data_IF_876880899615
#
_entry.id   IF_876880899615
#
_cell.length_a   1.000
_cell.length_b   1.000
_cell.length_c   1.000
_cell.angle_alpha   90.00
_cell.angle_beta   90.00
_cell.angle_gamma   90.00
#
_symmetry.space_group_name_H-M   'P 1'
#
loop_
_entity.id
_entity.type
_entity.pdbx_description
1 polymer ?
#
# COMPACT_ATOMS: atom_id res chain seq x y z
N UNK A 1 -32.13 -0.05 21.34
CA UNK A 1 -31.87 0.61 22.46
C UNK A 1 -30.93 2.00 21.94
N UNK A 2 -29.60 1.19 21.17
CA UNK A 2 -28.55 2.34 20.75
C UNK A 2 -28.69 3.40 19.18
N UNK A 3 -29.05 2.27 18.50
CA UNK A 3 -29.49 2.93 16.96
C UNK A 3 -30.43 4.12 16.81
N UNK A 4 -31.43 4.40 17.76
CA UNK A 4 -32.55 5.33 17.98
C UNK A 4 -31.41 6.50 18.76
N UNK A 5 -30.62 6.24 19.46
CA UNK A 5 -29.41 7.25 20.15
C UNK A 5 -28.91 8.10 18.98
N UNK A 6 -28.19 7.29 18.46
CA UNK A 6 -27.20 7.39 17.40
C UNK A 6 -28.22 8.12 15.95
N UNK A 7 -28.92 7.93 15.64
CA UNK A 7 -29.83 9.15 14.97
C UNK A 7 -30.49 10.22 15.23
N UNK A 8 -30.31 10.32 16.35
CA UNK A 8 -30.62 11.42 17.43
C UNK A 8 -29.89 12.37 17.12
N UNK A 9 -28.22 11.80 17.48
CA UNK A 9 -27.37 12.88 17.27
C UNK A 9 -27.23 13.34 16.06
N UNK A 10 -26.71 12.29 15.13
CA UNK A 10 -26.53 12.39 14.07
C UNK A 10 -27.84 13.56 13.31
N UNK A 11 -29.00 13.54 13.61
CA UNK A 11 -30.27 14.63 13.29
C UNK A 11 -30.01 15.36 14.08
N UNK A 12 -29.32 15.93 15.17
CA UNK A 12 -28.94 17.33 15.84
C UNK A 12 -27.58 17.83 15.22
N UNK A 13 -26.74 16.84 15.33
CA UNK A 13 -25.84 17.24 14.33
C UNK A 13 -26.07 18.15 12.77
N UNK A 14 -26.57 17.19 12.08
CA UNK A 14 -27.22 18.07 10.81
C UNK A 14 -28.10 19.10 10.82
N UNK A 15 -28.76 19.34 11.68
CA UNK A 15 -29.94 20.69 12.04
C UNK A 15 -28.69 21.74 12.86
N UNK A 16 -27.78 21.50 13.35
CA UNK A 16 -26.67 22.33 13.83
C UNK A 16 -25.88 23.46 12.71
N UNK A 17 -25.34 21.90 11.88
CA UNK A 17 -24.23 22.14 10.83
C UNK A 17 -25.42 23.00 9.75
N UNK A 18 -24.77 24.70 9.83
CA UNK A 18 -24.09 25.67 8.48
C UNK A 18 -25.73 26.33 8.87
N UNK A 19 -26.53 27.17 9.64
CA UNK A 19 -26.56 28.63 9.46
C UNK A 19 -27.60 29.35 10.07
N UNK A 20 -27.88 28.40 10.73
CA UNK A 20 -29.30 28.90 12.25
C UNK A 20 -28.95 28.39 13.67
N UNK A 21 -27.90 29.10 13.99
CA UNK A 21 -27.81 28.58 15.45
C UNK A 21 -28.84 29.22 16.56
N UNK A 22 -30.03 28.49 16.94
CA UNK A 22 -30.61 29.72 18.13
C UNK A 22 -30.71 28.27 19.05
N UNK A 23 -31.44 29.31 20.46
CA UNK A 23 -30.76 28.72 21.39
C UNK A 23 -31.75 27.06 22.15
N UNK A 24 -32.39 26.72 20.85
CA UNK A 24 -33.81 25.64 20.91
C UNK A 24 -32.50 24.53 20.66
N UNK A 25 -31.96 24.44 19.07
CA UNK A 25 -30.97 23.19 18.54
C UNK A 25 -29.60 23.21 19.22
N UNK A 26 -29.08 24.48 19.80
CA UNK A 26 -28.11 23.77 21.07
C UNK A 26 -28.20 23.54 22.20
N UNK A 27 -29.44 23.39 22.45
CA UNK A 27 -29.87 22.65 24.24
C UNK A 27 -30.46 20.91 23.66
N UNK A 28 -31.30 20.97 22.49
CA UNK A 28 -30.97 19.38 21.90
C UNK A 28 -29.95 18.73 21.75
N UNK A 29 -28.68 19.60 21.00
CA UNK A 29 -27.49 19.06 20.58
C UNK A 29 -26.67 18.73 22.24
N UNK A 30 -26.75 19.32 23.23
CA UNK A 30 -26.23 19.07 24.58
C UNK A 30 -27.14 18.20 25.21
N UNK A 31 -28.40 18.04 24.99
CA UNK A 31 -29.04 17.06 25.48
C UNK A 31 -28.67 15.64 25.13
N UNK A 32 -28.59 15.50 23.45
CA UNK A 32 -28.47 13.74 23.08
C UNK A 32 -26.72 13.75 23.15
N UNK A 33 -25.99 14.27 23.05
CA UNK A 33 -24.25 14.16 23.49
C UNK A 33 -24.53 14.05 25.12
N UNK A 34 -25.10 13.89 26.07
CA UNK A 34 -25.16 14.06 27.26
C UNK A 34 -25.51 12.21 27.22
N UNK A 35 -26.58 11.82 26.51
CA UNK A 35 -27.36 10.71 26.69
C UNK A 35 -26.17 10.09 25.96
N UNK A 36 -25.33 10.30 24.84
CA UNK A 36 -24.58 9.32 23.95
C UNK A 36 -23.69 9.31 25.19
N UNK A 37 -23.14 10.15 26.15
CA UNK A 37 -22.21 10.12 26.93
C UNK A 37 -22.40 9.14 27.87
N UNK A 38 -23.65 9.28 28.48
CA UNK A 38 -24.18 8.33 29.73
C UNK A 38 -24.49 6.79 29.16
N UNK A 39 -24.37 6.70 28.05
CA UNK A 39 -24.72 5.50 27.27
C UNK A 39 -23.41 4.74 26.89
N UNK A 40 -21.98 5.39 26.60
CA UNK A 40 -20.69 5.07 26.46
C UNK A 40 -20.24 5.37 27.94
N UNK A 41 -20.46 5.10 29.06
CA UNK A 41 -19.99 4.91 30.15
C UNK A 41 -20.65 4.03 30.56
N UNK A 42 -20.39 3.12 29.76
CA UNK A 42 -20.36 1.13 30.52
C UNK A 42 -19.54 1.10 31.96
N UNK A 43 -20.36 0.36 32.78
CA UNK A 43 -19.31 0.01 33.70
C UNK A 43 -18.68 -0.94 33.71
N UNK A 44 -17.40 -0.79 34.06
CA UNK A 44 -16.52 -2.29 33.48
C UNK A 44 -17.14 -3.54 34.21
N UNK A 45 -16.78 -4.85 33.09
CA UNK A 45 -17.52 -5.71 33.27
C UNK A 45 -18.58 -6.39 33.05
N UNK A 46 -19.67 -5.52 32.39
CA UNK A 46 -20.60 -5.66 31.72
C UNK A 46 -20.52 -6.12 30.15
N UNK A 47 -20.79 -7.53 29.68
CA UNK A 47 -20.62 -8.04 28.22
C UNK A 47 -21.28 -6.67 27.60
N UNK A 48 -20.96 -6.18 26.16
CA UNK A 48 -21.22 -5.68 25.40
C UNK A 48 -21.97 -6.16 23.99
N UNK A 49 -21.71 -7.50 23.73
CA UNK A 49 -22.51 -7.94 23.25
C UNK A 49 -22.10 -9.60 23.25
N UNK A 50 -23.20 -10.58 22.74
CA UNK A 50 -22.96 -11.95 22.87
C UNK A 50 -22.53 -12.50 21.49
N UNK A 51 -21.99 -12.91 20.90
CA UNK A 51 -21.75 -14.12 19.68
C UNK A 51 -22.32 -15.07 19.60
N UNK A 52 -23.85 -14.53 18.15
CA UNK A 52 -24.30 -15.67 17.81
C UNK A 52 -23.81 -15.93 16.55
N UNK A 53 -23.72 -16.78 16.20
CA UNK A 53 -23.28 -17.66 15.00
C UNK A 53 -24.75 -17.74 14.35
N UNK A 54 -24.45 -17.15 12.90
CA UNK A 54 -26.04 -16.74 12.52
C UNK A 54 -26.41 -18.53 11.59
N UNK A 55 -25.43 -19.57 11.64
CA UNK A 55 -25.56 -20.35 10.69
C UNK A 55 -25.64 -20.72 9.49
N UNK A 56 -25.83 -19.30 8.68
CA UNK A 56 -26.82 -19.57 7.40
C UNK A 56 -24.90 -19.31 6.50
N UNK A 57 -23.98 -19.37 7.28
CA UNK A 57 -22.61 -19.47 6.28
C UNK A 57 -22.09 -18.06 5.38
N UNK A 58 -22.79 -17.03 5.34
CA UNK A 58 -23.47 -15.46 4.62
C UNK A 58 -23.14 -14.57 5.52
N UNK A 59 -23.04 -14.87 6.69
CA UNK A 59 -23.03 -13.58 7.70
C UNK A 59 -21.06 -13.11 7.53
N UNK A 60 -20.57 -11.61 7.63
CA UNK A 60 -19.45 -11.26 7.77
C UNK A 60 -18.34 -11.63 9.04
N UNK A 61 -17.91 -12.97 8.85
CA UNK A 61 -17.01 -13.12 9.70
C UNK A 61 -15.81 -12.72 10.45
N UNK A 62 -16.43 -11.61 11.50
CA UNK A 62 -14.84 -10.61 12.00
C UNK A 62 -13.39 -11.56 11.74
N UNK A 63 -12.45 -10.63 11.28
CA UNK A 63 -10.55 -11.41 11.01
C UNK A 63 -10.54 -11.73 12.44
N UNK A 64 -10.30 -12.64 12.99
CA UNK A 64 -9.76 -13.37 14.36
C UNK A 64 -8.20 -13.39 14.13
N UNK A 65 -7.52 -12.51 14.64
CA UNK A 65 -6.08 -12.94 15.10
C UNK A 65 -6.19 -14.17 16.22
N UNK A 66 -6.38 -15.46 15.85
CA UNK A 66 -6.01 -16.19 17.24
C UNK A 66 -6.99 -17.67 16.72
N UNK A 67 -7.67 -18.22 17.96
CA UNK A 67 -8.60 -19.25 18.39
C UNK A 67 -10.08 -18.14 18.31
N UNK A 68 -11.13 -18.92 17.26
CA UNK A 68 -12.11 -18.24 17.35
C UNK A 68 -12.86 -18.65 18.64
N UNK A 69 -13.42 -18.07 19.39
CA UNK A 69 -14.42 -17.74 20.58
C UNK A 69 -15.38 -18.40 19.87
N UNK A 70 -15.35 -19.38 21.12
CA UNK A 70 -17.05 -20.42 21.18
C UNK A 70 -18.45 -19.44 21.21
N UNK A 71 -19.03 -20.05 20.08
CA UNK A 71 -20.78 -19.29 19.79
C UNK A 71 -21.10 -19.15 21.47
N UNK A 72 -21.43 -17.90 21.54
CA UNK A 72 -22.19 -17.62 22.73
C UNK A 72 -21.24 -16.96 23.84
N UNK A 73 -19.94 -16.80 23.03
CA UNK A 73 -18.97 -16.24 24.09
C UNK A 73 -19.33 -14.66 24.40
N UNK A 74 -19.51 -14.38 25.36
CA UNK A 74 -19.61 -12.67 25.98
C UNK A 74 -17.98 -11.74 25.75
N UNK A 75 -18.36 -10.71 24.57
CA UNK A 75 -17.41 -9.50 24.09
C UNK A 75 -17.70 -8.98 24.85
N UNK A 76 -16.56 -8.22 25.93
CA UNK A 76 -16.59 -7.77 26.80
C UNK A 76 -15.41 -6.14 26.11
N UNK A 77 -15.90 -5.03 26.27
CA UNK A 77 -15.17 -3.73 25.51
C UNK A 77 -13.84 -4.05 26.51
N UNK A 78 -13.00 -3.83 25.12
CA UNK A 78 -11.88 -3.44 26.03
C UNK A 78 -11.68 -2.00 26.68
N UNK A 79 -11.22 -2.68 28.20
CA UNK A 79 -11.32 -1.54 29.41
C UNK A 79 -10.22 -0.04 28.31
N UNK A 80 -11.62 1.03 29.11
CA UNK A 80 -10.65 1.97 27.98
C UNK A 80 -9.09 2.16 28.62
N UNK A 81 -8.14 2.64 27.66
CA UNK A 81 -6.99 2.59 28.11
C UNK A 81 -6.49 3.30 29.40
N UNK A 82 -6.57 2.24 30.58
CA UNK A 82 -5.73 2.85 31.85
C UNK A 82 -5.16 4.15 31.82
N UNK A 83 -5.22 4.90 32.28
CA UNK A 83 -4.55 6.51 32.46
C UNK A 83 -3.17 5.35 32.63
N UNK A 84 -2.21 5.99 31.79
CA UNK A 84 -0.41 5.67 31.90
C UNK A 84 0.05 6.24 32.78
N UNK A 85 0.12 5.74 33.96
CA UNK A 85 1.11 6.38 35.18
C UNK A 85 2.15 6.06 34.93
N UNK A 86 3.05 7.63 33.65
CA UNK A 86 3.79 7.65 33.60
C UNK A 86 5.07 8.10 35.37
N UNK A 87 5.78 6.99 35.17
CA UNK A 87 6.71 7.48 36.67
C UNK A 87 7.07 8.62 37.09
N UNK A 88 6.88 9.14 38.41
CA UNK A 88 7.39 10.81 38.42
C UNK A 88 9.11 10.83 38.43
N UNK A 89 9.55 11.72 37.87
CA UNK A 89 10.80 12.17 37.60
C UNK A 89 11.58 11.94 38.85
N UNK A 90 13.21 11.25 38.74
CA UNK A 90 14.07 11.18 40.21
C UNK A 90 14.92 12.23 40.17
N UNK A 91 15.06 13.31 41.00
CA UNK A 91 15.89 14.49 41.01
C UNK A 91 17.19 14.32 41.76
N UNK A 92 18.26 14.12 41.44
CA UNK A 92 19.01 14.30 42.53
C UNK A 92 19.36 15.46 42.54
N UNK A 93 19.94 15.76 43.95
CA UNK A 93 20.33 16.77 44.60
C UNK A 93 21.91 16.86 45.05
N UNK A 94 22.91 17.22 44.29
CA UNK A 94 24.42 18.26 44.46
C UNK A 94 24.11 19.30 45.72
N UNK A 95 24.78 19.44 46.18
CA UNK A 95 24.83 20.81 47.02
C UNK A 95 24.76 21.88 46.79
N UNK A 96 24.46 22.42 45.41
CA UNK A 96 24.45 23.76 44.63
C UNK A 96 23.32 23.54 43.70
N UNK A 97 23.10 22.02 43.31
CA UNK A 97 22.17 22.01 41.90
C UNK A 97 21.08 20.94 42.04
N UNK A 98 20.32 21.20 41.64
CA UNK A 98 19.15 19.74 41.47
C UNK A 98 19.42 19.51 39.73
N UNK A 99 19.23 18.62 39.56
CA UNK A 99 19.35 18.14 38.31
C UNK A 99 18.61 16.31 38.03
N UNK A 100 17.87 16.45 36.80
CA UNK A 100 17.31 15.03 36.74
C UNK A 100 17.64 14.62 35.15
N UNK A 101 18.32 13.34 35.07
CA UNK A 101 18.74 12.95 33.48
C UNK A 101 17.76 12.21 32.82
N UNK A 102 17.49 12.42 31.91
CA UNK A 102 16.16 11.54 31.29
C UNK A 102 16.49 11.07 29.58
N UNK A 103 17.25 10.25 29.89
CA UNK A 103 18.14 9.49 28.16
C UNK A 103 18.69 10.81 27.38
N UNK A 104 18.25 11.66 26.84
CA UNK A 104 18.71 12.69 26.17
C UNK A 104 18.85 14.16 26.39
N UNK A 105 17.71 14.11 27.54
CA UNK A 105 16.71 15.35 28.10
C UNK A 105 17.85 15.66 29.70
N UNK A 106 18.33 16.87 29.91
CA UNK A 106 19.19 17.37 31.36
C UNK A 106 17.62 18.72 31.93
N UNK A 107 17.44 18.15 33.00
CA UNK A 107 16.98 19.44 33.82
C UNK A 107 17.08 19.81 35.10
N UNK A 108 17.71 21.61 34.96
CA UNK A 108 18.93 21.96 35.27
C UNK A 108 18.43 23.09 36.59
N UNK A 109 17.74 22.68 37.59
CA UNK A 109 17.82 23.88 38.95
C UNK A 109 19.03 24.51 39.51
N UNK A 110 19.22 25.61 39.30
CA UNK A 110 20.74 26.79 39.77
C UNK A 110 20.36 27.55 40.33
N UNK A 111 20.49 27.79 42.00
CA UNK A 111 20.59 28.92 42.75
C UNK A 111 21.25 30.13 42.73
N UNK A 112 21.49 31.39 42.79
CA UNK A 112 19.67 31.84 43.34
C UNK A 112 19.10 32.80 42.64
N UNK A 113 17.69 32.35 42.56
CA UNK A 113 16.82 33.37 41.94
C UNK A 113 15.96 32.95 40.82
N UNK A 114 16.43 32.15 40.11
CA UNK A 114 15.80 31.53 38.80
C UNK A 114 16.23 29.92 38.53
N UNK A 115 15.17 29.45 38.53
CA UNK A 115 15.01 27.97 37.68
C UNK A 115 14.65 28.21 36.12
N UNK A 116 15.64 26.95 35.48
CA UNK A 116 15.57 26.90 34.39
C UNK A 116 15.15 25.86 33.71
N UNK A 117 13.65 25.55 32.39
CA UNK A 117 13.76 24.26 32.28
C UNK A 117 14.99 24.01 30.64
N UNK A 118 15.48 23.58 30.57
CA UNK A 118 16.57 23.10 29.38
C UNK A 118 16.22 22.28 28.69
N UNK A 119 15.33 21.99 28.07
CA UNK A 119 15.56 20.39 26.87
C UNK A 119 17.00 20.84 25.98
N UNK A 120 17.48 19.57 25.39
CA UNK A 120 18.28 19.36 24.67
C UNK A 120 17.73 18.51 23.85
N UNK A 121 18.17 19.41 22.50
CA UNK A 121 17.98 18.14 21.45
C UNK A 121 19.16 18.52 20.76
N UNK A 122 20.29 17.42 20.09
CA UNK A 122 21.57 17.52 19.23
C UNK A 122 22.14 18.24 19.76
N UNK A 123 22.24 18.62 20.97
CA UNK A 123 22.86 19.18 21.16
C UNK A 123 22.61 20.95 22.00
N UNK A 124 21.71 21.63 21.48
CA UNK A 124 21.49 22.38 21.43
C UNK A 124 20.04 23.30 22.41
N UNK A 125 19.49 24.03 23.06
CA UNK A 125 18.78 24.12 24.43
C UNK A 125 17.68 24.80 23.48
N UNK A 126 16.47 23.88 23.73
CA UNK A 126 15.86 24.61 22.76
C UNK A 126 14.56 25.59 23.72
N UNK A 127 14.79 25.42 24.91
CA UNK A 127 13.87 26.46 25.95
C UNK A 127 14.98 26.57 27.17
N UNK A 128 14.60 27.72 27.19
CA UNK A 128 15.22 28.65 28.49
C UNK A 128 13.97 29.31 29.23
N UNK A 129 12.48 28.80 29.87
CA UNK A 129 12.06 29.74 30.79
C UNK A 129 12.49 29.63 31.82
N UNK A 130 12.23 31.09 33.04
CA UNK A 130 12.77 31.40 34.31
C UNK A 130 11.58 31.17 34.49
N UNK A 131 11.69 29.96 35.63
CA UNK A 131 10.58 29.98 36.41
C UNK A 131 10.52 30.60 37.92
N UNK A 132 9.27 30.58 38.98
CA UNK A 132 9.88 31.61 39.81
C UNK A 132 9.88 30.78 41.34
N UNK A 133 9.88 29.73 41.00
CA UNK A 133 10.13 29.02 42.17
C UNK A 133 10.83 27.13 41.93
N UNK A 134 11.38 26.74 42.40
CA UNK A 134 12.08 25.02 42.10
C UNK A 134 10.12 24.34 41.89
N UNK A 135 9.43 23.78 42.36
CA UNK A 135 8.51 23.45 42.69
C UNK A 135 7.45 23.30 41.21
N UNK A 136 7.14 24.84 40.75
CA UNK A 136 6.98 25.06 39.68
C UNK A 136 7.27 24.38 38.11
N UNK A 137 8.90 24.72 38.52
CA UNK A 137 10.11 24.28 37.21
C UNK A 137 9.74 22.21 37.37
N UNK A 138 9.73 21.81 38.33
CA UNK A 138 9.63 20.34 38.64
C UNK A 138 8.16 20.04 37.97
N UNK A 139 7.37 21.29 38.41
CA UNK A 139 5.96 20.49 37.83
C UNK A 139 5.85 20.56 36.49
N UNK A 140 6.16 21.82 35.49
CA UNK A 140 6.89 21.91 34.24
C UNK A 140 7.53 20.74 33.56
N UNK A 141 8.99 20.25 33.88
CA UNK A 141 9.35 19.24 33.86
C UNK A 141 8.53 17.90 33.81
N UNK A 142 8.02 17.44 34.91
CA UNK A 142 6.97 16.20 35.00
C UNK A 142 5.79 16.31 33.57
N UNK A 143 5.08 17.31 33.64
CA UNK A 143 4.38 17.83 32.46
C UNK A 143 4.85 17.47 31.05
N UNK A 144 6.04 18.10 30.66
CA UNK A 144 6.70 17.80 29.25
C UNK A 144 7.18 16.59 29.24
N UNK A 145 7.82 15.89 30.43
CA UNK A 145 8.04 14.27 30.14
C UNK A 145 6.82 13.14 29.86
N UNK A 146 5.57 13.90 30.49
CA UNK A 146 4.90 13.12 30.60
C UNK A 146 3.76 13.68 28.84
N UNK A 147 3.91 14.91 28.44
CA UNK A 147 3.30 14.79 26.78
C UNK A 147 4.53 14.18 26.18
N UNK A 148 5.50 13.99 26.18
CA UNK A 148 6.55 13.25 25.00
C UNK A 148 6.53 11.62 25.16
N UNK A 149 6.54 11.34 26.62
CA UNK A 149 5.70 10.03 27.01
C UNK A 149 4.51 9.47 26.28
N UNK A 150 3.66 10.78 26.05
CA UNK A 150 2.12 10.40 26.02
C UNK A 150 2.20 10.56 24.42
N UNK A 151 2.95 11.60 23.57
CA UNK A 151 2.80 11.91 22.36
C UNK A 151 4.12 10.70 21.43
N UNK A 152 5.04 10.15 22.15
CA UNK A 152 5.68 8.87 21.63
C UNK A 152 4.76 8.02 21.69
N UNK A 153 3.64 7.54 22.64
CA UNK A 153 2.96 6.24 22.84
C UNK A 153 1.67 6.64 21.91
N UNK A 154 1.59 7.61 21.72
CA UNK A 154 -0.04 7.76 20.88
C UNK A 154 0.33 8.38 19.19
N UNK A 155 1.72 8.60 19.46
CA UNK A 155 1.76 8.28 17.75
C UNK A 155 1.75 6.76 17.42
N UNK A 156 0.55 6.65 16.53
CA UNK A 156 0.45 5.45 15.75
C UNK A 156 1.62 4.98 15.44
N UNK A 157 2.05 3.99 16.15
CA UNK A 157 3.72 3.20 15.86
C UNK A 157 3.69 3.33 14.12
N UNK A 158 4.15 4.52 13.48
CA UNK A 158 3.78 5.31 12.11
C UNK A 158 4.66 4.17 11.58
N UNK A 159 5.73 3.16 11.77
CA UNK A 159 6.45 2.14 10.91
C UNK A 159 5.31 0.77 11.27
N UNK A 160 4.20 0.85 11.90
CA UNK A 160 3.27 -0.57 11.55
C UNK A 160 2.68 -0.55 10.47
N UNK A 161 2.29 0.56 10.22
CA UNK A 161 1.82 0.73 8.41
C UNK A 161 2.56 0.43 7.86
N UNK A 162 3.91 1.23 7.91
CA UNK A 162 5.10 0.84 6.84
C UNK A 162 5.28 -0.49 6.66
N UNK A 163 5.75 -0.96 7.78
CA UNK A 163 6.00 -2.62 7.83
C UNK A 163 5.43 -3.52 6.85
N UNK A 164 3.82 -3.02 7.79
CA UNK A 164 2.73 -3.90 7.11
C UNK A 164 2.18 -3.98 5.30
N UNK A 165 2.86 -2.83 5.03
CA UNK A 165 2.79 -2.38 3.58
C UNK A 165 4.18 -2.91 3.00
N UNK A 166 5.34 -2.67 3.31
CA UNK A 166 6.41 -3.70 3.32
C UNK A 166 6.28 -5.05 2.66
N UNK A 167 5.77 -5.73 4.18
CA UNK A 167 5.13 -7.07 4.18
C UNK A 167 4.47 -7.78 3.07
N UNK A 168 3.43 -6.44 2.63
CA UNK A 168 2.23 -7.18 1.61
C UNK A 168 3.06 -6.83 0.64
N UNK A 169 4.19 -6.08 -0.27
CA UNK A 169 4.88 -5.48 -0.95
C UNK A 169 6.04 -6.87 -1.43
N UNK A 170 6.33 -7.03 -0.01
CA UNK A 170 7.50 -8.19 -0.03
C UNK A 170 6.69 -9.96 -0.20
N UNK A 171 5.41 -10.02 0.34
CA UNK A 171 4.74 -11.00 -0.64
C UNK A 171 4.68 -11.14 -1.84
N UNK A 172 4.09 -10.18 -2.22
CA UNK A 172 3.40 -10.02 -3.78
C UNK A 172 4.77 -10.34 -4.61
N UNK A 173 5.82 -9.67 -4.57
CA UNK A 173 6.68 -9.81 -4.80
C UNK A 173 7.26 -11.37 -4.98
N UNK A 174 7.15 -11.95 -3.53
CA UNK A 174 7.28 -13.14 -3.92
C UNK A 174 6.26 -14.54 -4.71
N UNK A 175 5.43 -13.80 -4.65
CA UNK A 175 4.17 -14.43 -5.51
C UNK A 175 4.52 -14.46 -7.44
N UNK A 176 5.07 -13.58 -7.39
CA UNK A 176 5.52 -12.99 -8.51
C UNK A 176 6.47 -13.93 -9.27
N UNK A 177 7.67 -13.92 -8.63
CA UNK A 177 8.89 -14.62 -8.63
C UNK A 177 8.61 -16.30 -8.68
N UNK A 178 7.35 -16.89 -7.68
CA UNK A 178 7.09 -18.26 -7.97
C UNK A 178 6.44 -18.28 -9.18
N UNK A 179 5.49 -17.53 -9.70
CA UNK A 179 4.66 -17.95 -11.20
C UNK A 179 6.12 -17.80 -12.48
N UNK A 180 6.48 -16.57 -12.29
CA UNK A 180 8.13 -16.68 -13.40
C UNK A 180 8.62 -18.17 -13.41
N UNK A 181 9.07 -18.49 -11.93
CA UNK A 181 9.87 -19.65 -12.05
C UNK A 181 9.22 -20.92 -12.37
N UNK A 182 8.25 -20.93 -12.11
CA UNK A 182 7.41 -22.13 -13.05
C UNK A 182 6.73 -22.28 -14.09
N UNK A 183 6.48 -21.03 -14.60
CA UNK A 183 6.59 -20.75 -15.95
C UNK A 183 7.54 -20.90 -16.65
N UNK A 184 9.30 -21.00 -16.20
CA UNK A 184 10.33 -21.00 -17.08
C UNK A 184 10.54 -22.52 -16.53
N UNK A 185 10.06 -22.56 -15.31
CA UNK A 185 10.26 -24.58 -15.02
C UNK A 185 9.80 -25.14 -16.35
N UNK A 186 8.44 -25.17 -16.49
CA UNK A 186 7.59 -26.18 -17.91
C UNK A 186 7.80 -25.91 -18.69
N UNK A 187 8.23 -24.60 -19.34
CA UNK A 187 9.27 -24.24 -20.84
C UNK A 187 10.58 -25.32 -20.85
N UNK A 188 11.50 -24.98 -19.64
CA UNK A 188 12.42 -26.01 -19.51
C UNK A 188 12.40 -27.54 -20.37
N UNK A 189 11.74 -27.72 -19.15
CA UNK A 189 10.73 -29.05 -19.87
C UNK A 189 10.36 -29.62 -20.55
N UNK A 190 9.85 -29.03 -21.23
CA UNK A 190 8.94 -28.93 -22.85
C UNK A 190 10.52 -29.06 -23.73
N UNK A 191 11.05 -27.79 -23.37
CA UNK A 191 12.74 -27.91 -24.03
C UNK A 191 13.73 -29.00 -24.44
N UNK A 192 13.62 -29.51 -22.66
CA UNK A 192 14.08 -30.87 -22.54
C UNK A 192 14.11 -32.33 -22.84
N UNK A 193 12.34 -32.08 -23.05
CA UNK A 193 11.67 -33.37 -23.79
C UNK A 193 11.95 -33.47 -25.46
N UNK A 194 11.82 -32.21 -25.93
CA UNK A 194 11.72 -32.13 -27.43
C UNK A 194 13.14 -32.08 -27.80
N UNK A 195 14.02 -31.67 -27.38
CA UNK A 195 15.48 -32.35 -27.60
C UNK A 195 15.76 -33.76 -27.25
N UNK A 196 15.31 -34.31 -26.13
CA UNK A 196 15.49 -35.72 -26.11
C UNK A 196 14.91 -36.78 -26.97
N UNK A 197 13.25 -36.39 -27.53
CA UNK A 197 13.08 -36.75 -28.78
C UNK A 197 13.70 -37.06 -29.69
N UNK A 198 14.37 -35.67 -30.32
CA UNK A 198 15.48 -35.60 -31.49
C UNK A 198 17.53 -36.18 -31.26
N UNK A 199 17.18 -36.82 -30.01
CA UNK A 199 18.32 -37.25 -29.78
C UNK A 199 19.31 -38.08 -30.76
N UNK A 200 18.35 -39.24 -31.58
CA UNK A 200 18.55 -39.82 -31.95
C UNK A 200 18.91 -39.40 -33.38
N UNK A 201 18.61 -38.06 -34.04
CA UNK A 201 19.49 -37.33 -34.93
C UNK A 201 21.11 -37.49 -34.87
N UNK A 202 21.57 -37.52 -33.44
CA UNK A 202 23.19 -37.67 -33.58
C UNK A 202 24.00 -38.57 -33.36
N UNK A 203 23.01 -39.73 -33.73
CA UNK A 203 23.55 -41.23 -33.13
C UNK A 203 23.21 -42.51 -34.84
N UNK A 204 21.86 -41.73 -35.20
CA UNK A 204 21.75 -42.97 -36.17
C UNK A 204 20.80 -42.32 -37.21
N UNK A 205 21.11 -42.76 -38.59
CA UNK A 205 20.62 -42.55 -39.63
C UNK A 205 18.76 -42.20 -40.56
N UNK A 206 18.28 -42.94 -39.14
CA UNK A 206 16.90 -43.32 -39.83
C UNK A 206 17.02 -43.55 -40.88
N UNK A 207 15.56 -43.86 -41.48
CA UNK A 207 15.58 -44.64 -42.70
C UNK A 207 16.13 -43.76 -43.88
N UNK A 208 16.84 -42.38 -43.57
CA UNK A 208 17.30 -41.70 -44.91
C UNK A 208 18.43 -41.92 -45.05
N UNK A 209 18.46 -42.37 -46.30
CA UNK A 209 19.99 -42.83 -47.51
C UNK A 209 21.28 -41.92 -47.27
N UNK A 210 21.27 -40.30 -47.01
CA UNK A 210 22.36 -39.74 -47.46
C UNK A 210 23.55 -40.20 -46.48
N UNK A 211 24.66 -40.45 -46.50
CA UNK A 211 26.16 -40.72 -45.80
C UNK A 211 26.39 -39.09 -45.79
N UNK A 212 25.64 -38.52 -45.00
CA UNK A 212 26.23 -36.77 -44.59
C UNK A 212 26.36 -37.00 -43.19
N UNK A 213 27.88 -37.44 -42.64
CA UNK A 213 28.27 -37.71 -41.19
C UNK A 213 28.69 -36.24 -40.63
N UNK A 214 28.84 -35.29 -41.55
CA UNK A 214 29.19 -33.91 -41.40
C UNK A 214 27.71 -32.83 -41.40
N UNK A 215 26.22 -33.41 -41.50
CA UNK A 215 25.12 -32.97 -41.00
C UNK A 215 24.91 -33.46 -39.32
N UNK A 216 25.01 -34.69 -39.15
CA UNK A 216 25.40 -35.24 -37.73
C UNK A 216 26.06 -34.81 -36.69
N UNK A 217 27.34 -34.13 -37.32
CA UNK A 217 28.41 -33.38 -36.61
C UNK A 217 27.80 -31.98 -36.33
N UNK A 218 27.02 -30.78 -37.11
CA UNK A 218 26.30 -29.89 -37.26
C UNK A 218 25.13 -29.83 -36.33
N UNK A 219 24.28 -31.07 -36.39
CA UNK A 219 23.00 -31.16 -35.77
C UNK A 219 23.86 -31.37 -34.14
N UNK A 220 24.47 -32.10 -33.61
CA UNK A 220 25.12 -32.30 -32.48
C UNK A 220 24.95 -30.89 -32.16
N UNK A 221 26.74 -30.07 -32.24
CA UNK A 221 27.07 -28.97 -32.21
C UNK A 221 25.71 -28.22 -31.95
N UNK A 222 25.39 -27.81 -32.62
CA UNK A 222 23.57 -27.33 -32.74
C UNK A 222 22.51 -27.64 -31.19
N UNK A 223 22.70 -28.74 -30.95
CA UNK A 223 21.91 -29.43 -29.55
C UNK A 223 22.66 -29.23 -28.70
N UNK A 224 24.07 -29.39 -28.65
CA UNK A 224 25.10 -28.82 -27.50
C UNK A 224 24.48 -27.42 -27.24
N UNK A 225 25.35 -26.52 -27.79
CA UNK A 225 24.72 -24.90 -27.75
C UNK A 225 23.43 -24.83 -27.23
N UNK A 226 22.29 -25.85 -27.59
CA UNK A 226 20.86 -25.40 -27.26
C UNK A 226 20.58 -25.77 -25.92
N UNK A 227 21.79 -26.89 -25.50
CA UNK A 227 21.10 -27.71 -24.08
C UNK A 227 22.23 -26.73 -23.41
N UNK A 228 23.44 -25.89 -23.36
CA UNK A 228 23.64 -25.60 -22.43
C UNK A 228 23.62 -23.99 -22.09
N UNK A 229 22.48 -23.45 -23.17
CA UNK A 229 21.62 -22.29 -23.05
C UNK A 229 20.40 -22.63 -21.96
N UNK A 230 20.01 -23.69 -22.43
CA UNK A 230 18.87 -24.39 -21.48
C UNK A 230 19.49 -24.68 -20.27
N UNK A 231 20.22 -25.37 -19.98
CA UNK A 231 21.28 -25.63 -18.43
C UNK A 231 21.06 -23.72 -17.97
N UNK A 232 20.97 -22.93 -18.35
CA UNK A 232 20.83 -21.69 -17.69
C UNK A 232 19.90 -20.98 -16.94
N UNK A 233 18.76 -21.46 -18.14
CA UNK A 233 17.90 -21.53 -17.81
C UNK A 233 16.77 -22.57 -16.77
N UNK A 234 17.07 -23.57 -16.94
CA UNK A 234 17.14 -24.69 -15.19
C UNK A 234 17.93 -23.91 -14.27
N UNK A 235 18.95 -23.40 -14.04
CA UNK A 235 19.32 -22.88 -12.73
C UNK A 235 18.21 -21.54 -12.39
N UNK A 236 17.86 -20.78 -13.16
CA UNK A 236 17.06 -20.12 -12.65
C UNK A 236 15.73 -20.72 -12.32
N UNK A 237 14.85 -21.55 -13.10
CA UNK A 237 14.27 -22.97 -12.67
C UNK A 237 13.82 -23.56 -11.27
N UNK A 238 15.28 -23.72 -11.04
CA UNK A 238 15.53 -24.13 -9.62
C UNK A 238 15.63 -23.40 -8.51
N UNK A 239 16.09 -22.41 -9.09
CA UNK A 239 16.28 -21.30 -8.29
C UNK A 239 14.91 -20.80 -6.84
N UNK A 240 14.91 -21.25 -5.74
CA UNK A 240 13.72 -20.82 -5.05
C UNK A 240 14.10 -19.35 -4.30
N UNK A 241 15.34 -19.19 -3.94
CA UNK A 241 15.50 -17.83 -3.48
C UNK A 241 14.12 -16.83 -4.15
N UNK A 242 14.02 -15.95 -3.10
CA UNK A 242 13.07 -15.46 -2.61
C UNK A 242 11.29 -15.58 -3.18
N UNK A 243 10.98 -16.78 -3.34
CA UNK A 243 9.77 -17.89 -3.48
C UNK A 243 8.88 -17.84 -1.94
N UNK A 244 7.61 -18.39 -2.63
CA UNK A 244 7.04 -18.17 -0.98
C UNK A 244 7.35 -19.95 -0.39
N UNK A 245 7.52 -20.03 0.67
CA UNK A 245 7.78 -21.06 1.53
C UNK A 245 6.96 -22.58 1.78
N UNK A 246 5.64 -21.89 1.90
CA UNK A 246 4.60 -23.23 2.77
C UNK A 246 3.94 -23.31 1.14
N UNK A 247 3.94 -24.80 0.90
CA UNK A 247 2.87 -25.34 -0.45
C UNK A 247 1.54 -25.05 -0.73
N UNK A 248 1.15 -24.14 0.67
CA UNK A 248 -0.35 -23.47 0.28
C UNK A 248 -0.23 -22.32 -0.53
N UNK A 249 0.81 -21.64 0.18
CA UNK A 249 1.16 -19.89 -0.58
C UNK A 249 1.52 -20.31 -2.21
N UNK A 250 2.81 -21.71 -2.48
CA UNK A 250 2.86 -21.90 -3.31
C UNK A 250 2.00 -22.33 -5.04
N UNK A 251 1.17 -23.16 -4.06
CA UNK A 251 -0.17 -23.50 -4.98
C UNK A 251 -0.93 -22.54 -5.22
N UNK A 252 -1.05 -21.23 -4.63
CA UNK A 252 -2.38 -20.40 -4.57
C UNK A 252 -1.07 -19.12 -5.90
N UNK A 253 -0.46 -19.07 -5.13
CA UNK A 253 0.42 -18.10 -6.14
C UNK A 253 0.53 -18.50 -8.21
N UNK A 254 0.74 -20.17 -7.70
CA UNK A 254 0.04 -20.97 -9.55
C UNK A 254 -0.87 -21.17 -9.63
N UNK A 255 -1.42 -20.95 -8.93
CA UNK A 255 -3.19 -20.57 -9.49
C UNK A 255 -3.65 -19.35 -10.09
N UNK A 256 -3.02 -18.35 -9.35
CA UNK A 256 -3.55 -17.27 -9.22
C UNK A 256 -2.66 -16.25 -10.95
N UNK A 257 -2.06 -17.80 -11.66
CA UNK A 257 -1.39 -17.04 -12.90
C UNK A 257 -2.61 -15.66 -13.61
N UNK A 258 -2.21 -14.72 -13.42
CA UNK A 258 -2.79 -13.50 -13.88
C UNK A 258 -3.12 -13.92 -15.19
N UNK A 259 -4.29 -14.12 -15.91
CA UNK A 259 -4.66 -14.12 -17.08
C UNK A 259 -3.97 -13.31 -17.88
N UNK A 260 -3.37 -12.67 -19.25
CA UNK A 260 -2.83 -11.42 -20.26
C UNK A 260 -3.99 -10.45 -20.11
N UNK A 261 -5.64 -10.82 -19.59
CA UNK A 261 -6.59 -10.23 -19.65
C UNK A 261 -6.97 -9.35 -18.14
N UNK A 262 -6.11 -10.05 -17.52
CA UNK A 262 -6.25 -9.90 -15.55
C UNK A 262 -5.21 -8.60 -15.55
N UNK A 263 -4.29 -8.62 -16.07
CA UNK A 263 -2.67 -7.92 -16.17
C UNK A 263 -3.20 -6.86 -17.11
N UNK A 264 -3.79 -6.85 -17.98
CA UNK A 264 -4.34 -5.65 -18.38
C UNK A 264 -5.07 -4.42 -17.79
N UNK A 265 -5.85 -5.63 -17.47
CA UNK A 265 -7.47 -4.82 -16.53
C UNK A 265 -6.63 -4.36 -15.32
N UNK A 266 -5.98 -4.72 -14.74
CA UNK A 266 -5.13 -3.72 -13.22
C UNK A 266 -3.78 -2.83 -13.66
N UNK A 267 -3.25 -2.89 -15.19
CA UNK A 267 -2.65 -2.02 -15.97
C UNK A 267 -3.63 -0.46 -16.27
N UNK A 268 -4.94 -1.02 -16.69
CA UNK A 268 -6.35 0.19 -16.99
C UNK A 268 -6.18 0.90 -16.17
N UNK A 269 -6.59 0.38 -14.82
CA UNK A 269 -7.53 0.89 -13.46
C UNK A 269 -6.17 1.44 -13.00
N UNK A 270 -5.07 1.13 -12.82
CA UNK A 270 -3.85 2.19 -12.63
C UNK A 270 -3.67 3.26 -13.59
N UNK A 271 -3.76 2.96 -14.66
CA UNK A 271 -3.52 4.32 -15.70
C UNK A 271 -5.17 5.36 -15.42
N UNK A 272 -5.82 4.81 -15.04
CA UNK A 272 -7.18 5.45 -15.09
C UNK A 272 -7.15 6.55 -13.45
N UNK A 273 -6.67 6.00 -12.37
CA UNK A 273 -6.44 6.19 -11.30
C UNK A 273 -5.27 7.10 -11.37
N UNK A 274 -4.01 6.87 -12.15
CA UNK A 274 -3.38 7.78 -12.37
C UNK A 274 -4.15 9.50 -12.94
N UNK A 275 -4.65 9.42 -14.13
CA UNK A 275 -5.28 10.43 -14.69
C UNK A 275 -6.30 10.94 -14.14
N UNK A 276 -6.99 10.51 -13.37
CA UNK A 276 -7.88 11.40 -12.12
C UNK A 276 -6.80 11.83 -11.30
N UNK A 277 -5.66 11.41 -10.35
CA UNK A 277 -4.88 12.65 -9.92
C UNK A 277 -4.20 13.29 -10.32
N UNK A 278 -3.89 13.25 -11.63
CA UNK A 278 -3.44 14.46 -12.72
C UNK A 278 -4.50 15.23 -12.64
N UNK A 279 -5.80 14.88 -12.79
CA UNK A 279 -6.95 15.59 -13.14
C UNK A 279 -7.21 16.86 -11.91
N UNK A 280 -6.98 16.18 -11.13
CA UNK A 280 -7.60 16.58 -9.37
C UNK A 280 -6.08 18.07 -8.91
N UNK A 281 -5.32 17.44 -9.51
CA UNK A 281 -3.77 18.47 -9.14
C UNK A 281 -3.94 19.76 -10.57
N UNK A 282 -4.40 19.30 -11.37
CA UNK A 282 -4.60 20.27 -12.60
C UNK A 282 -5.28 21.35 -12.07
N UNK A 283 -6.57 20.67 -11.71
CA UNK A 283 -7.42 21.47 -11.49
C UNK A 283 -7.89 22.49 -10.16
N UNK A 284 -6.42 21.89 -8.90
CA UNK A 284 -6.10 22.48 -7.75
C UNK A 284 -5.09 23.59 -8.17
N UNK A 285 -4.47 23.32 -9.35
CA UNK A 285 -3.13 24.86 -9.97
C UNK A 285 -4.05 25.57 -10.08
N UNK A 286 -5.53 25.26 -11.10
CA UNK A 286 -5.94 26.64 -11.84
C UNK A 286 -7.06 27.08 -10.73
N UNK A 287 -7.22 26.14 -9.95
CA UNK A 287 -8.30 27.43 -8.85
C UNK A 287 -6.78 28.46 -7.61
N UNK A 288 -5.71 27.68 -7.18
CA UNK A 288 -4.51 28.56 -7.30
C UNK A 288 -4.43 29.23 -7.98
N UNK A 289 -3.90 29.56 -9.00
CA UNK A 289 -4.20 30.63 -10.21
C UNK A 289 -5.11 31.91 -10.10
N UNK A 290 -6.37 31.57 -9.80
CA UNK A 290 -7.56 31.96 -10.24
C UNK A 290 -7.72 32.93 -8.51
N UNK A 291 -7.00 32.49 -7.62
CA UNK A 291 -7.13 32.93 -6.29
C UNK A 291 -6.06 34.13 -6.38
N UNK A 292 -5.05 33.70 -6.70
CA UNK A 292 -3.89 34.73 -6.77
C UNK A 292 -4.60 36.10 -7.56
N UNK A 293 -4.47 35.46 -8.62
CA UNK A 293 -5.78 36.65 -9.62
C UNK A 293 -6.86 38.11 -8.76
N UNK A 294 -7.71 36.99 -8.00
CA UNK A 294 -8.66 37.84 -7.36
C UNK A 294 -8.73 38.34 -5.91
N UNK A 295 -7.40 37.82 -5.58
CA UNK A 295 -6.84 38.94 -4.14
C UNK A 295 -5.82 39.72 -4.26
N UNK A 296 -5.33 39.88 -5.58
CA UNK A 296 -4.50 40.74 -6.40
C UNK A 296 -3.37 41.14 -5.41
N UNK A 297 -2.86 39.80 -4.68
CA UNK A 297 -1.35 39.96 -4.43
C UNK A 297 -0.13 40.80 -4.57
N UNK A 298 0.22 41.48 -4.57
CA UNK A 298 1.44 42.38 -4.56
C UNK A 298 2.40 41.90 -4.50
N UNK A 299 3.63 41.86 -5.64
CA UNK A 299 4.82 41.58 -5.50
C UNK A 299 5.69 41.01 -4.25
N UNK A 300 5.34 41.62 -3.36
CA UNK A 300 6.43 41.85 -2.01
C UNK A 300 6.01 41.30 -0.60
N UNK A 301 5.39 40.05 -0.54
CA UNK A 301 5.32 39.24 0.65
C UNK A 301 5.99 38.15 0.61
N UNK A 302 7.16 38.30 0.49
CA UNK A 302 8.31 37.50 0.29
C UNK A 302 8.56 36.01 0.99
N UNK A 303 7.71 35.89 2.45
CA UNK A 303 7.60 34.94 3.24
C UNK A 303 7.27 33.74 2.99
N UNK A 304 5.63 33.85 2.44
CA UNK A 304 4.45 33.22 1.90
C UNK A 304 4.88 32.70 0.77
N UNK A 305 5.42 33.57 -0.20
CA UNK A 305 5.13 33.76 -1.85
C UNK A 305 6.48 32.48 -2.20
N UNK A 306 7.10 32.78 -1.15
CA UNK A 306 8.93 31.62 -1.39
C UNK A 306 8.13 29.67 -1.54
N UNK A 307 7.28 30.23 0.16
CA UNK A 307 6.61 28.31 -0.03
C UNK A 307 5.62 28.27 -0.45
N UNK A 308 4.71 28.98 -1.12
CA UNK A 308 4.18 28.73 -2.15
C UNK A 308 4.55 28.55 -4.06
N UNK A 309 5.71 28.90 -3.92
CA UNK A 309 6.76 28.96 -5.50
C UNK A 309 6.89 27.74 -4.84
N UNK A 310 7.39 27.08 -3.89
CA UNK A 310 8.06 25.88 -3.60
C UNK A 310 7.41 25.09 -3.77
N UNK A 311 5.95 24.80 -3.55
CA UNK A 311 4.93 24.10 -3.52
C UNK A 311 4.40 24.02 -4.85
N UNK A 312 4.13 25.04 -5.55
CA UNK A 312 3.67 25.32 -7.41
C UNK A 312 5.14 24.24 -7.69
N UNK A 313 6.16 24.59 -7.33
CA UNK A 313 7.19 23.45 -8.39
C UNK A 313 7.49 22.44 -7.87
N UNK A 314 7.27 21.96 -6.88
CA UNK A 314 6.81 20.41 -6.03
C UNK A 314 5.82 20.13 -6.90
N UNK A 315 4.50 20.77 -7.07
CA UNK A 315 3.35 20.35 -8.15
C UNK A 315 3.43 19.72 -9.22
N UNK A 316 4.23 20.98 -9.90
CA UNK A 316 4.70 20.45 -11.10
C UNK A 316 5.54 20.03 -11.54
N UNK A 317 6.56 19.44 -10.90
CA UNK A 317 7.81 18.36 -10.96
C UNK A 317 6.89 16.85 -10.73
N UNK A 318 5.77 17.02 -10.01
CA UNK A 318 5.01 15.67 -9.47
C UNK A 318 4.29 15.46 -11.32
N UNK A 319 3.83 16.45 -11.28
CA UNK A 319 2.88 16.68 -12.58
C UNK A 319 3.66 16.26 -14.09
N UNK A 320 4.90 16.58 -13.83
CA UNK A 320 5.56 16.24 -14.94
C UNK A 320 6.16 14.45 -14.50
N UNK A 321 6.64 14.22 -13.28
CA UNK A 321 7.23 12.64 -13.35
C UNK A 321 5.61 11.86 -13.88
N UNK A 322 4.39 12.07 -13.39
CA UNK A 322 3.25 11.43 -13.75
C UNK A 322 2.82 11.59 -14.95
N UNK A 323 3.29 12.18 -15.89
CA UNK A 323 2.91 12.46 -17.36
C UNK A 323 4.32 11.72 -17.66
N UNK A 324 5.31 11.33 -17.18
CA UNK A 324 6.71 10.66 -17.35
C UNK A 324 6.18 8.91 -17.37
N UNK A 325 5.63 8.65 -16.25
CA UNK A 325 5.24 7.31 -16.21
C UNK A 325 4.20 6.99 -16.91
N UNK A 326 3.33 8.02 -17.15
CA UNK A 326 1.92 8.08 -18.11
C UNK A 326 2.82 7.58 -19.54
N UNK A 327 3.48 7.99 -19.91
CA UNK A 327 4.29 7.80 -21.32
C UNK A 327 5.05 6.48 -21.22
N UNK A 328 5.82 5.95 -20.26
CA UNK A 328 6.02 4.83 -19.84
C UNK A 328 4.72 3.47 -20.17
N UNK A 329 3.65 3.70 -19.25
CA UNK A 329 2.77 2.78 -19.48
C UNK A 329 2.04 2.19 -20.74
N UNK A 330 2.03 4.31 -21.85
CA UNK A 330 1.29 3.92 -23.10
C UNK A 330 2.19 3.61 -23.91
N UNK A 331 3.86 3.48 -23.82
CA UNK A 331 4.49 2.46 -24.75
C UNK A 331 4.14 1.39 -24.51
N UNK A 332 4.47 0.88 -22.75
CA UNK A 332 4.05 -0.60 -22.87
C UNK A 332 2.73 -1.10 -23.53
N UNK A 333 1.51 -0.65 -22.94
CA UNK A 333 0.18 -1.43 -23.51
C UNK A 333 0.78 -1.52 -25.21
N UNK A 334 1.35 -0.47 -26.13
CA UNK A 334 1.63 -0.22 -27.71
C UNK A 334 2.49 -1.80 -27.90
N UNK A 335 3.22 -1.39 -27.18
CA UNK A 335 4.28 -3.27 -27.41
C UNK A 335 3.35 -4.11 -27.24
N UNK A 336 2.61 -4.49 -26.35
CA UNK A 336 1.70 -5.39 -26.04
C UNK A 336 0.95 -5.75 -27.28
N UNK A 337 0.21 -4.41 -27.89
CA UNK A 337 -0.80 -4.39 -28.37
C UNK A 337 0.23 -4.70 -29.91
N UNK A 338 1.43 -4.73 -30.15
CA UNK A 338 2.16 -5.05 -31.06
C UNK A 338 2.58 -6.85 -31.26
N UNK A 339 2.84 -7.49 -29.86
CA UNK A 339 3.03 -8.24 -29.88
C UNK A 339 2.06 -9.39 -29.78
N UNK A 340 0.59 -8.82 -29.89
CA UNK A 340 -0.70 -9.47 -30.18
C UNK A 340 -0.80 -9.21 -31.42
N UNK A 341 -0.43 -8.25 -32.44
CA UNK A 341 -0.75 -8.46 -33.81
C UNK A 341 0.27 -9.57 -34.71
N UNK A 342 1.92 -8.97 -34.01
CA UNK A 342 2.47 -10.31 -34.33
C UNK A 342 1.99 -12.05 -34.16
N UNK A 343 1.40 -12.36 -33.00
CA UNK A 343 0.75 -13.40 -32.31
C UNK A 343 -0.47 -13.72 -33.53
N UNK A 344 -1.34 -12.61 -33.99
CA UNK A 344 -2.31 -12.76 -35.01
C UNK A 344 -1.81 -13.62 -36.03
N UNK A 345 -1.07 -12.78 -36.55
CA UNK A 345 0.00 -12.77 -38.05
C UNK A 345 0.57 -14.33 -38.31
N UNK A 346 1.23 -14.83 -37.16
CA UNK A 346 1.44 -15.83 -37.12
C UNK A 346 1.02 -16.97 -36.97
N UNK A 347 -0.34 -16.73 -36.34
CA UNK A 347 -1.55 -18.16 -36.39
C UNK A 347 -2.03 -18.26 -37.82
N UNK A 348 -1.50 -19.25 -38.31
CA UNK A 348 -2.94 -19.71 -39.24
C UNK A 348 -4.55 -20.01 -39.34
N UNK A 349 -5.23 -20.34 -40.17
CA UNK A 349 -6.77 -20.45 -39.73
C UNK A 349 -6.85 -21.90 -39.34
N UNK A 350 -5.86 -22.55 -39.15
CA UNK A 350 -5.81 -24.31 -38.85
C UNK A 350 -5.53 -24.41 -37.74
N UNK A 351 -4.07 -23.31 -37.16
CA UNK A 351 -4.12 -23.28 -35.56
C UNK A 351 -4.81 -22.95 -34.66
N UNK A 352 -6.13 -21.95 -35.42
CA UNK A 352 -6.86 -21.08 -34.65
C UNK A 352 -8.00 -22.37 -34.00
N UNK A 353 -8.05 -23.00 -35.36
CA UNK A 353 -9.75 -24.35 -35.44
C UNK A 353 -8.80 -25.36 -34.24
N UNK A 354 -7.91 -25.98 -34.40
CA UNK A 354 -6.86 -26.18 -33.44
C UNK A 354 -6.93 -25.96 -32.40
N UNK A 355 -6.66 -24.92 -31.50
CA UNK A 355 -6.98 -24.24 -30.13
C UNK A 355 -8.14 -24.40 -29.94
N UNK A 356 -9.54 -23.94 -30.70
CA UNK A 356 -10.83 -23.94 -30.13
C UNK A 356 -11.08 -25.80 -30.14
N UNK A 357 -10.62 -26.87 -30.93
CA UNK A 357 -11.16 -27.83 -30.88
C UNK A 357 -10.37 -28.40 -29.46
N UNK A 358 -9.31 -28.16 -29.56
CA UNK A 358 -8.57 -28.25 -27.86
C UNK A 358 -9.03 -27.68 -26.31
N UNK A 359 -10.52 -26.89 -26.63
CA UNK A 359 -10.78 -26.54 -25.60
C UNK A 359 -9.94 -25.32 -25.04
N UNK A 360 -9.50 -24.74 -26.12
CA UNK A 360 -8.76 -23.25 -25.76
C UNK A 360 -9.94 -21.76 -26.22
N UNK A 361 -11.11 -22.07 -26.66
CA UNK A 361 -11.80 -21.05 -26.88
C UNK A 361 -12.16 -20.27 -25.86
N UNK A 362 -12.11 -20.13 -24.51
CA UNK A 362 -12.73 -19.27 -23.27
C UNK A 362 -11.19 -18.23 -22.95
N UNK A 363 -9.83 -19.10 -23.29
CA UNK A 363 -8.85 -18.21 -23.17
C UNK A 363 -8.68 -17.41 -24.98
N UNK A 364 -9.06 -17.78 -26.17
CA UNK A 364 -9.13 -16.78 -27.26
C UNK A 364 -9.95 -16.03 -27.25
N UNK A 365 -10.88 -15.53 -26.44
CA UNK A 365 -11.79 -15.28 -26.37
C UNK A 365 -11.15 -14.10 -25.16
N UNK A 366 -11.15 -14.35 -24.09
CA UNK A 366 -10.74 -13.61 -23.26
C UNK A 366 -9.20 -12.93 -23.69
N UNK A 367 -8.49 -13.17 -24.73
CA UNK A 367 -7.51 -12.52 -25.73
C UNK A 367 -7.87 -11.35 -26.43
N UNK A 368 -8.97 -11.58 -26.95
CA UNK A 368 -9.74 -10.75 -28.02
C UNK A 368 -10.61 -9.94 -27.08
N UNK A 369 -10.91 -9.76 -25.74
CA UNK A 369 -11.27 -8.93 -24.79
C UNK A 369 -10.37 -7.73 -24.46
N UNK A 370 -9.42 -8.90 -23.75
CA UNK A 370 -7.59 -7.59 -23.47
C UNK A 370 -7.31 -6.92 -24.48
N UNK A 371 -7.49 -7.29 -25.88
CA UNK A 371 -6.89 -6.39 -26.92
C UNK A 371 -7.97 -5.25 -27.25
N UNK A 372 -9.49 -5.87 -27.33
CA UNK A 372 -10.46 -4.73 -27.42
C UNK A 372 -10.20 -3.58 -26.37
N UNK A 373 -10.18 -3.98 -25.23
CA UNK A 373 -9.73 -3.44 -23.99
C UNK A 373 -8.16 -2.53 -24.17
N UNK A 374 -7.49 -2.52 -24.32
CA UNK A 374 -6.35 -1.90 -24.83
C UNK A 374 -6.45 -0.85 -25.49
N UNK A 375 -7.30 -1.15 -27.09
CA UNK A 375 -7.31 -0.33 -27.67
C UNK A 375 -8.13 0.96 -27.47
N UNK A 376 -9.37 0.51 -26.53
CA UNK A 376 -10.52 1.32 -25.74
C UNK A 376 -9.38 2.56 -25.50
N UNK A 377 -8.71 2.17 -24.10
CA UNK A 377 -7.48 2.85 -23.27
C UNK A 377 -6.96 3.48 -24.07
N UNK A 378 -6.07 2.89 -25.07
CA UNK A 378 -5.29 3.89 -26.25
C UNK A 378 -5.93 4.85 -26.77
N UNK A 379 -7.52 4.90 -27.58
CA UNK A 379 -8.39 5.83 -28.03
C UNK A 379 -8.60 6.77 -27.17
N UNK A 380 -8.92 6.77 -25.57
CA UNK A 380 -9.24 7.74 -24.75
C UNK A 380 -8.23 8.34 -24.83
N UNK A 381 -6.79 7.66 -24.05
CA UNK A 381 -5.82 8.48 -24.66
C UNK A 381 -5.42 9.30 -25.75
N UNK A 382 -5.64 9.32 -26.93
CA UNK A 382 -5.46 9.58 -28.11
C UNK A 382 -6.26 10.80 -27.99
N UNK A 383 -7.49 10.59 -27.62
CA UNK A 383 -8.30 11.52 -28.01
C UNK A 383 -8.17 12.83 -27.01
N UNK A 384 -7.60 12.82 -26.11
CA UNK A 384 -7.71 13.88 -24.77
C UNK A 384 -9.16 13.42 -24.19
N UNK A 385 -10.25 12.90 -24.54
CA UNK A 385 -11.30 12.76 -24.00
C UNK A 385 -10.99 12.43 -22.68
N UNK A 386 -11.67 13.24 -21.93
CA UNK A 386 -11.55 13.66 -20.48
C UNK A 386 -12.84 12.57 -19.67
N UNK A 387 -12.73 11.62 -19.48
CA UNK A 387 -13.40 11.03 -18.53
C UNK A 387 -13.39 11.99 -17.04
#
# INVERSE_FOLDING_TARGET
MTNDKIQRFEAAVRANSYRTCDHGTEAEYQAARDDLSSALALPPGKPVAQMHDSGDGLGLRPIWFGRVPPEGAQLFAAPAPLPLAVKALEWNRDDDMASVEVSVTYYLERRPGYCALVTMAKGEPIRREPFPSAELAKAAAQADYETRIRSALSSPVGGMEEIKELQEQLRSARWANERDRSTVCDQVNIIKDEIARRSWLCSSRGSYEWDDERYQQEFSAALEVIGSAVEKLSSIASDWSHCPETDAEIQAARASSPTPASDIANLQERLMEAENIIKERDDRLALVDRISDLIGLPEYQELDQVAFELWMDQNRADIAALREENGILSEALKRMENCYEQLATTRTHEIYTAMIDGGQADALLDLDNARRNARSALQHVAKGERG
#
